data_IF_795432872609
#
_entry.id   IF_795432872609
#
_cell.length_a   1.000
_cell.length_b   1.000
_cell.length_c   1.000
_cell.angle_alpha   90.00
_cell.angle_beta   90.00
_cell.angle_gamma   90.00
#
_symmetry.space_group_name_H-M   'P 1'
#
loop_
_entity.id
_entity.type
_entity.pdbx_description
1 polymer ?
#
# COMPACT_ATOMS: atom_id res chain seq x y z
N UNK A 1 1.09 -8.51 13.53
CA UNK A 1 1.21 -7.64 13.97
C UNK A 1 0.52 -6.50 12.38
N UNK A 2 -0.45 -5.75 12.54
CA UNK A 2 -1.28 -5.15 11.41
C UNK A 2 -0.55 -4.51 10.84
N UNK A 3 -1.03 -3.86 9.32
CA UNK A 3 -0.44 -3.16 8.78
C UNK A 3 -0.70 -1.39 8.99
N UNK A 4 -0.28 -0.50 9.40
CA UNK A 4 -0.51 0.50 10.30
C UNK A 4 -1.60 1.74 9.32
N UNK A 5 -3.12 1.73 9.66
CA UNK A 5 -3.58 2.97 8.46
C UNK A 5 -3.04 4.30 9.12
N UNK A 6 -2.72 4.60 8.00
CA UNK A 6 -2.55 6.42 8.14
C UNK A 6 -2.99 7.51 6.84
N UNK A 7 -3.18 8.28 7.35
CA UNK A 7 -3.77 9.44 6.74
C UNK A 7 -3.37 10.16 5.38
N UNK A 8 -3.73 10.25 4.65
CA UNK A 8 -3.21 11.09 3.84
C UNK A 8 -2.34 11.73 3.58
N UNK A 9 -2.14 12.79 4.38
CA UNK A 9 -1.03 13.70 5.09
C UNK A 9 -0.04 13.05 5.48
N UNK A 10 -0.26 11.89 6.40
CA UNK A 10 0.90 11.20 6.53
C UNK A 10 1.72 10.16 5.93
N UNK A 11 1.11 9.65 5.30
CA UNK A 11 1.43 9.05 3.80
C UNK A 11 2.32 9.83 3.05
N UNK A 12 1.93 10.38 2.80
CA UNK A 12 2.31 12.01 2.04
C UNK A 12 3.91 12.66 2.29
N UNK A 13 4.09 13.11 3.77
CA UNK A 13 4.69 12.86 3.90
C UNK A 13 6.41 12.51 4.29
N UNK A 14 5.76 11.17 4.65
CA UNK A 14 6.65 10.27 4.46
C UNK A 14 7.15 9.45 2.73
N UNK A 15 6.07 9.37 1.94
CA UNK A 15 6.99 9.00 0.57
C UNK A 15 7.58 9.98 0.43
N UNK A 16 7.39 11.37 0.48
CA UNK A 16 7.92 12.81 0.14
C UNK A 16 9.63 12.91 0.73
N UNK A 17 9.76 12.31 2.23
CA UNK A 17 10.83 12.53 3.13
C UNK A 17 11.67 11.25 2.51
N UNK A 18 11.48 10.07 1.86
CA UNK A 18 12.23 9.15 1.45
C UNK A 18 12.06 7.87 2.33
N UNK A 19 11.07 8.32 3.49
CA UNK A 19 10.70 7.33 4.52
C UNK A 19 10.18 5.93 3.97
N UNK A 20 9.16 6.34 2.91
CA UNK A 20 8.71 5.27 2.18
C UNK A 20 9.04 5.31 1.12
N UNK A 21 10.31 4.19 0.48
CA UNK A 21 10.59 3.99 -0.82
C UNK A 21 10.15 3.31 -1.56
N UNK A 22 9.58 2.19 -0.87
CA UNK A 22 9.00 0.94 -1.89
C UNK A 22 7.39 0.92 -1.51
N UNK A 23 6.95 1.68 -3.05
CA UNK A 23 5.50 1.78 -2.09
C UNK A 23 4.77 0.05 -3.51
N UNK A 24 3.81 -0.12 -2.77
CA UNK A 24 3.23 -1.24 -3.66
C UNK A 24 1.67 -0.98 -3.75
N UNK A 25 1.14 -1.12 -4.99
CA UNK A 25 -0.49 -1.28 -5.08
C UNK A 25 -0.94 -2.41 -5.32
N UNK A 26 -1.37 -2.94 -4.74
CA UNK A 26 -2.50 -4.19 -4.24
C UNK A 26 -3.57 -4.49 -5.24
N UNK A 27 -4.17 -5.17 -6.23
CA UNK A 27 -5.52 -5.28 -5.97
C UNK A 27 -5.52 -6.44 -5.98
N UNK A 28 -7.12 -6.00 -5.00
CA UNK A 28 -7.98 -6.74 -4.36
C UNK A 28 -9.35 -6.50 -5.24
N UNK A 29 -10.45 -7.10 -4.09
CA UNK A 29 -11.52 -7.92 -4.54
C UNK A 29 -11.84 -6.30 -4.88
N UNK A 30 -11.94 -4.77 -3.97
CA UNK A 30 -12.58 -3.77 -4.04
C UNK A 30 -11.43 -2.66 -5.21
N UNK A 31 -10.92 -3.01 -5.32
CA UNK A 31 -9.72 -2.09 -6.23
C UNK A 31 -8.18 -2.52 -5.86
N UNK A 32 -7.63 -1.10 -6.34
CA UNK A 32 -6.11 -1.26 -5.31
C UNK A 32 -5.71 -0.07 -4.17
N UNK A 33 -5.25 -1.13 -3.37
CA UNK A 33 -4.84 -0.31 -2.12
C UNK A 33 -3.25 0.18 -2.15
N UNK A 34 -2.46 0.97 -1.10
CA UNK A 34 -1.70 1.24 -1.98
C UNK A 34 -1.04 0.97 0.15
N UNK A 35 0.32 0.53 -0.05
CA UNK A 35 1.04 0.54 1.00
C UNK A 35 2.52 0.72 0.90
N UNK A 36 3.61 1.18 1.69
CA UNK A 36 4.79 1.52 1.38
C UNK A 36 5.01 0.47 3.19
N UNK A 37 6.39 0.30 3.07
CA UNK A 37 7.35 -0.23 3.56
C UNK A 37 8.33 1.19 4.44
N UNK A 38 8.38 1.13 5.60
CA UNK A 38 9.13 1.98 6.23
C UNK A 38 10.70 1.34 6.30
N UNK A 39 11.93 2.25 5.29
CA UNK A 39 12.90 2.13 5.36
C UNK A 39 13.51 1.78 6.13
N UNK A 40 14.34 0.40 6.70
CA UNK A 40 15.47 -0.15 7.58
C UNK A 40 14.63 -0.97 9.04
N UNK A 41 13.09 -0.92 8.45
CA UNK A 41 12.37 -1.28 9.82
C UNK A 41 11.45 -2.66 9.01
N UNK A 42 10.68 -3.34 9.90
CA UNK A 42 9.21 -4.01 9.60
C UNK A 42 8.09 -3.12 9.02
N UNK A 43 8.27 -1.76 9.70
CA UNK A 43 6.96 -1.64 9.90
C UNK A 43 6.56 -1.12 8.23
N UNK A 44 5.11 -1.25 8.34
CA UNK A 44 4.00 -1.28 6.92
C UNK A 44 3.28 -0.43 7.02
N UNK A 45 3.30 0.57 6.46
CA UNK A 45 2.16 1.72 6.11
C UNK A 45 0.75 1.45 5.10
N UNK A 46 -0.40 1.18 5.67
CA UNK A 46 -1.08 1.31 4.49
C UNK A 46 -2.11 2.55 4.57
N UNK A 47 -2.46 3.46 3.22
CA UNK A 47 -3.04 4.61 2.96
C UNK A 47 -4.66 4.19 3.35
N UNK A 48 -5.14 5.45 4.15
CA UNK A 48 -6.63 5.44 4.62
C UNK A 48 -7.37 6.25 3.78
N UNK A 49 -8.69 6.50 4.38
CA UNK A 49 -9.62 7.47 3.81
C UNK A 49 -9.71 7.94 5.17
N UNK A 50 -10.37 9.44 4.78
CA UNK A 50 -11.12 10.08 6.31
C UNK A 50 -11.97 9.33 7.42
N UNK A 51 -12.58 8.28 6.73
CA UNK A 51 -13.90 7.48 7.60
C UNK A 51 -12.73 6.09 8.27
N UNK A 52 -11.12 6.23 8.25
CA UNK A 52 -10.76 5.29 9.03
C UNK A 52 -10.69 4.04 8.03
N UNK A 53 -11.09 4.37 6.96
CA UNK A 53 -11.46 2.72 6.13
C UNK A 53 -9.71 2.77 5.11
N UNK A 54 -9.50 1.59 4.84
CA UNK A 54 -8.32 1.71 3.76
C UNK A 54 -8.97 2.66 2.51
N UNK A 55 -7.83 3.33 1.72
CA UNK A 55 -8.20 4.24 0.94
C UNK A 55 -8.03 2.88 -0.45
N UNK A 56 -9.36 2.86 -1.68
CA UNK A 56 -8.79 2.17 -2.45
C UNK A 56 -9.24 2.63 -3.95
N UNK A 57 -8.61 2.78 -5.18
CA UNK A 57 -8.71 3.03 -6.20
C UNK A 57 -9.14 2.20 -7.16
N UNK A 58 -9.69 2.47 -8.40
CA UNK A 58 -10.27 1.50 -9.61
C UNK A 58 -9.64 1.00 -10.56
N UNK A 59 -8.51 1.70 -10.26
CA UNK A 59 -7.48 1.12 -11.71
C UNK A 59 -5.63 1.45 -11.22
N UNK A 60 -5.20 0.99 -11.76
CA UNK A 60 -3.70 1.20 -12.21
C UNK A 60 -3.36 2.78 -11.99
N UNK A 61 -4.17 3.86 -12.85
CA UNK A 61 -3.58 5.16 -13.09
C UNK A 61 -3.84 6.12 -11.72
N UNK A 62 -4.72 5.08 -10.55
CA UNK A 62 -4.55 5.91 -9.62
C UNK A 62 -3.21 5.79 -8.62
N UNK A 63 -2.87 4.48 -8.09
CA UNK A 63 -1.94 4.54 -7.15
C UNK A 63 -0.34 5.17 -8.58
N UNK A 64 -0.41 4.87 -10.13
CA UNK A 64 0.64 5.29 -10.66
C UNK A 64 0.83 6.88 -10.92
N UNK A 65 -0.56 7.59 -10.31
CA UNK A 65 -0.34 9.32 -10.69
C UNK A 65 0.06 9.31 -9.20
N UNK A 66 -0.43 8.64 -8.46
CA UNK A 66 0.20 9.51 -6.74
C UNK A 66 1.14 9.16 -6.31
N UNK A 67 2.38 8.28 -6.97
CA UNK A 67 3.67 7.62 -6.76
C UNK A 67 4.51 8.91 -7.67
N UNK A 68 4.05 8.80 -8.43
CA UNK A 68 4.49 9.99 -9.90
C UNK A 68 4.55 11.38 -9.32
N UNK A 69 3.90 11.86 -8.89
CA UNK A 69 3.69 13.16 -8.67
C UNK A 69 4.30 13.33 -7.11
N UNK A 70 4.45 12.83 -6.55
CA UNK A 70 5.15 12.55 -5.03
C UNK A 70 6.90 12.16 -5.59
N UNK A 71 7.55 12.19 -6.94
CA UNK A 71 8.52 11.15 -7.15
C UNK A 71 9.29 10.33 -6.68
N UNK A 72 8.07 9.47 -6.73
CA UNK A 72 8.48 7.75 -5.70
C UNK A 72 8.41 6.82 -7.69
N UNK A 73 9.69 6.41 -7.89
CA UNK A 73 9.93 5.93 -9.10
C UNK A 73 9.82 4.28 -8.53
N UNK A 74 9.78 3.89 -7.15
CA UNK A 74 9.76 2.09 -7.04
C UNK A 74 8.16 1.70 -6.66
N UNK A 75 7.06 1.64 -7.60
CA UNK A 75 5.94 1.48 -7.22
C UNK A 75 6.16 0.16 -7.54
N UNK A 76 5.18 -0.92 -7.25
CA UNK A 76 5.43 -2.49 -7.78
C UNK A 76 3.66 -2.47 -7.57
N UNK A 77 3.29 -3.52 -8.85
CA UNK A 77 2.06 -4.23 -8.37
C UNK A 77 2.06 -5.27 -8.43
N UNK A 78 0.82 -5.76 -7.43
CA UNK A 78 0.39 -7.06 -7.02
C UNK A 78 -0.87 -7.34 -7.14
N UNK A 79 -1.20 -8.10 -7.71
CA UNK A 79 -2.56 -8.84 -8.02
C UNK A 79 -2.98 -10.05 -7.36
N UNK A 80 -3.95 -9.59 -6.26
CA UNK A 80 -4.52 -10.09 -5.31
C UNK A 80 -6.18 -10.51 -5.59
N UNK A 81 -6.62 -10.73 -6.57
CA UNK A 81 -7.93 -10.48 -6.83
C UNK A 81 -8.44 -11.31 -5.86
N UNK A 82 -8.01 -12.19 -5.41
CA UNK A 82 -8.85 -13.36 -4.12
C UNK A 82 -8.82 -12.98 -3.40
N UNK A 83 -8.40 -11.41 -2.74
CA UNK A 83 -8.23 -11.19 -1.37
C UNK A 83 -9.11 -9.80 -1.53
N UNK A 84 -9.52 -9.90 -0.32
CA UNK A 84 -10.15 -8.37 0.48
C UNK A 84 -9.26 -7.18 0.78
N UNK A 85 -9.54 -5.98 0.59
CA UNK A 85 -8.59 -5.03 1.14
C UNK A 85 -8.51 -5.47 2.45
N UNK A 86 -8.95 -5.83 3.56
CA UNK A 86 -9.56 -6.40 5.10
C UNK A 86 -8.34 -7.55 5.20
N UNK A 87 -8.22 -8.45 3.99
CA UNK A 87 -7.47 -9.72 3.68
C UNK A 87 -5.75 -9.12 4.08
N UNK A 88 -5.60 -7.93 3.52
CA UNK A 88 -4.45 -7.40 2.97
C UNK A 88 -4.12 -6.67 4.18
N UNK A 89 -4.88 -6.18 4.73
CA UNK A 89 -4.57 -5.25 5.97
C UNK A 89 -4.17 -5.88 7.52
N UNK A 90 -4.52 -6.86 7.09
CA UNK A 90 -4.32 -8.43 8.17
C UNK A 90 -3.19 -8.99 8.48
N UNK A 91 -2.49 -8.19 6.86
CA UNK A 91 -1.45 -9.20 6.66
C UNK A 91 0.18 -8.60 7.93
N UNK A 92 1.14 -9.32 8.32
CA UNK A 92 1.92 -8.38 9.01
C UNK A 92 3.12 -7.77 8.51
N UNK A 93 3.70 -8.08 6.88
CA UNK A 93 4.56 -7.22 6.62
C UNK A 93 4.33 -7.88 4.83
N UNK A 94 5.12 -7.02 3.97
CA UNK A 94 5.01 -7.40 2.49
C UNK A 94 5.49 -8.47 1.85
N UNK A 95 6.24 -9.65 3.04
CA UNK A 95 6.80 -10.66 2.29
C UNK A 95 5.30 -11.75 2.51
N UNK A 96 4.53 -11.61 3.52
CA UNK A 96 3.12 -12.49 3.51
C UNK A 96 2.92 -12.06 2.03
N UNK A 97 2.80 -11.37 1.27
CA UNK A 97 2.16 -11.07 0.22
C UNK A 97 2.86 -11.64 -0.96
N UNK A 98 3.84 -12.15 -0.71
CA UNK A 98 4.55 -13.29 -1.80
C UNK A 98 4.43 -14.62 -1.86
N UNK A 99 4.51 -14.62 -0.28
CA UNK A 99 4.06 -16.36 0.49
C UNK A 99 2.42 -16.36 -0.07
N UNK A 100 1.95 -15.48 -0.26
CA UNK A 100 0.26 -15.85 -0.52
C UNK A 100 0.50 -15.70 -2.05
N UNK A 101 0.94 -14.85 -3.13
CA UNK A 101 1.05 -15.45 -4.39
C UNK A 101 1.51 -16.90 -5.14
N UNK A 102 2.20 -17.39 -4.09
CA UNK A 102 2.72 -18.74 -4.42
C UNK A 102 1.86 -20.07 -3.70
N UNK A 103 0.86 -19.58 -3.27
CA UNK A 103 0.16 -20.53 -2.73
C UNK A 103 -1.08 -20.81 -3.51
#
# INVERSE_FOLDING_TARGET
>A
MQMELISRKEFDSRVTSGELDNLQAIKVKEGFCLIGNQSGTNRVFMLRRTDLKPFVWKNEIGPSSYAQTRGCHNLAFFYKDELSVVDIQGLQHVEALEKHYYL
#
